data_IF_509153536640
#
_entry.id   IF_509153536640
#
_cell.length_a   1.000
_cell.length_b   1.000
_cell.length_c   1.000
_cell.angle_alpha   90.00
_cell.angle_beta   90.00
_cell.angle_gamma   90.00
#
_symmetry.space_group_name_H-M   'P 1'
#
loop_
_entity.id
_entity.type
_entity.pdbx_description
1 polymer ?
#
# COMPACT_ATOMS: atom_id res chain seq x y z
N UNK A 1 -26.81 18.10 -5.71
CA UNK A 1 -25.56 17.76 -5.94
C UNK A 1 -24.21 18.08 -5.88
N UNK A 2 -23.38 17.40 -5.08
CA UNK A 2 -22.10 18.13 -4.84
C UNK A 2 -21.01 18.68 -6.02
N UNK A 3 -20.55 19.83 -6.01
CA UNK A 3 -19.84 20.21 -7.50
C UNK A 3 -18.70 19.74 -7.54
N UNK A 4 -18.22 19.39 -8.73
CA UNK A 4 -17.05 18.67 -9.22
C UNK A 4 -16.17 19.39 -9.90
N UNK A 5 -14.90 19.15 -9.88
CA UNK A 5 -13.93 19.86 -10.75
C UNK A 5 -13.11 18.46 -11.61
N UNK A 6 -12.72 18.69 -12.83
CA UNK A 6 -11.72 18.28 -13.37
C UNK A 6 -10.13 17.94 -13.08
N UNK A 7 -9.84 16.57 -12.72
CA UNK A 7 -8.16 16.93 -12.61
C UNK A 7 -7.23 17.21 -13.36
N UNK A 8 -7.58 16.82 -14.35
CA UNK A 8 -6.79 16.99 -15.74
C UNK A 8 -5.72 15.36 -15.54
N UNK A 9 -6.47 14.34 -14.53
CA UNK A 9 -5.41 13.04 -14.51
C UNK A 9 -6.45 12.19 -15.08
N UNK A 10 -6.08 11.33 -16.18
CA UNK A 10 -6.86 10.17 -16.92
C UNK A 10 -7.72 9.49 -15.71
N UNK A 11 -6.39 8.74 -14.93
CA UNK A 11 -7.56 7.81 -13.76
C UNK A 11 -8.32 7.98 -12.97
N UNK A 12 -8.03 9.32 -12.60
CA UNK A 12 -8.81 10.49 -11.63
C UNK A 12 -10.40 10.87 -11.89
N UNK A 13 -10.02 10.94 -13.24
CA UNK A 13 -11.11 12.28 -14.01
C UNK A 13 -11.50 13.36 -12.77
N UNK A 14 -13.27 13.09 -12.59
CA UNK A 14 -13.73 14.40 -11.40
C UNK A 14 -13.66 14.15 -10.64
N UNK A 15 -13.41 15.10 -9.53
CA UNK A 15 -13.45 15.32 -8.00
C UNK A 15 -13.85 15.86 -7.48
N UNK A 16 -14.44 16.20 -6.05
CA UNK A 16 -15.28 17.09 -5.20
C UNK A 16 -14.57 18.55 -5.34
N UNK A 17 -14.94 18.97 -5.87
CA UNK A 17 -14.32 20.51 -5.73
C UNK A 17 -14.01 21.51 -4.53
N UNK A 18 -14.26 21.23 -3.49
CA UNK A 18 -13.56 21.24 -2.19
C UNK A 18 -12.72 20.29 -1.85
N UNK A 19 -12.20 19.50 -2.43
CA UNK A 19 -11.21 18.73 -2.25
C UNK A 19 -9.90 19.28 -2.65
N UNK A 20 -8.28 18.77 -1.93
CA UNK A 20 -7.10 19.50 -2.45
C UNK A 20 -6.73 17.84 -3.24
N UNK A 21 -5.94 18.46 -4.34
CA UNK A 21 -5.04 17.62 -5.19
C UNK A 21 -3.38 17.84 -4.88
N UNK A 22 -3.29 16.80 -4.65
CA UNK A 22 -1.79 16.53 -3.33
C UNK A 22 -0.68 15.34 -4.31
N UNK A 23 0.17 15.91 -4.10
CA UNK A 23 1.43 14.78 -4.58
C UNK A 23 1.61 14.01 -2.83
N UNK A 24 1.59 12.72 -3.32
CA UNK A 24 1.77 11.79 -2.44
C UNK A 24 3.02 12.30 -1.48
N UNK A 25 4.07 12.70 -2.05
CA UNK A 25 5.21 12.73 -1.16
C UNK A 25 4.91 14.01 0.21
N UNK A 26 4.07 14.97 -0.05
CA UNK A 26 3.56 15.90 0.97
C UNK A 26 2.18 15.55 1.55
N UNK A 27 1.92 14.19 1.37
CA UNK A 27 0.61 13.83 2.67
C UNK A 27 1.19 12.87 2.90
N UNK A 28 2.15 11.79 2.43
CA UNK A 28 2.88 10.89 3.16
C UNK A 28 4.31 10.74 3.20
N UNK A 29 5.28 10.16 4.56
CA UNK A 29 6.25 10.24 4.10
C UNK A 29 6.64 8.65 4.45
N UNK A 30 7.96 8.79 4.33
CA UNK A 30 8.64 7.01 4.47
C UNK A 30 9.05 7.16 5.65
N UNK A 31 9.06 5.83 5.93
CA UNK A 31 9.88 5.40 7.33
C UNK A 31 11.09 4.42 6.93
N UNK A 32 11.61 5.09 6.93
CA UNK A 32 13.29 4.11 6.68
C UNK A 32 13.83 4.03 7.61
N UNK A 33 13.76 3.08 8.11
CA UNK A 33 14.03 2.22 9.53
C UNK A 33 14.65 0.78 9.40
N UNK A 34 15.86 0.44 9.35
CA UNK A 34 16.60 -0.83 9.48
C UNK A 34 16.10 -1.61 10.92
N UNK A 35 16.15 -3.04 10.96
CA UNK A 35 15.79 -3.41 12.25
C UNK A 35 17.49 -3.79 12.45
N UNK A 36 18.23 -3.10 12.53
CA UNK A 36 19.84 -2.90 13.09
C UNK A 36 20.35 -1.90 14.08
N UNK A 37 20.49 -2.22 15.09
CA UNK A 37 20.35 -3.74 15.87
C UNK A 37 19.27 -4.22 15.96
N UNK A 38 19.16 -5.50 15.61
CA UNK A 38 17.52 -6.19 15.62
C UNK A 38 16.68 -5.95 16.93
N UNK A 39 16.27 -5.41 16.53
CA UNK A 39 14.70 -4.79 17.45
C UNK A 39 13.62 -6.15 17.81
N UNK A 40 13.37 -6.61 16.50
CA UNK A 40 12.38 -7.93 16.93
C UNK A 40 12.81 -8.61 15.40
N UNK A 41 12.00 -10.06 15.53
CA UNK A 41 12.28 -11.28 15.30
C UNK A 41 11.12 -11.56 14.58
N UNK A 42 10.03 -10.40 14.59
CA UNK A 42 8.92 -11.09 14.39
C UNK A 42 8.27 -10.67 12.89
N UNK A 43 8.23 -11.40 11.61
CA UNK A 43 8.17 -11.32 10.68
C UNK A 43 7.04 -10.69 9.96
N UNK A 44 6.87 -9.81 9.44
CA UNK A 44 5.64 -9.82 8.94
C UNK A 44 5.44 -9.80 7.45
N UNK A 45 4.05 -10.55 7.04
CA UNK A 45 3.98 -10.54 5.30
C UNK A 45 2.74 -10.11 5.07
N UNK A 46 2.84 -9.72 3.92
CA UNK A 46 1.67 -8.96 3.31
C UNK A 46 0.90 -9.62 2.57
N UNK A 47 -0.20 -9.79 2.26
CA UNK A 47 -1.08 -10.50 1.82
C UNK A 47 -2.02 -9.53 1.11
N UNK A 48 -2.54 -9.98 -0.70
CA UNK A 48 -3.29 -9.07 -1.03
C UNK A 48 -4.57 -9.71 -0.66
N UNK A 49 -4.89 -10.28 0.38
CA UNK A 49 -6.20 -10.69 0.78
C UNK A 49 -6.20 -10.14 2.19
N UNK A 50 -5.73 -10.61 2.59
CA UNK A 50 -5.56 -10.21 4.79
C UNK A 50 -4.49 -9.23 4.92
N UNK A 51 -4.07 -8.10 3.75
CA UNK A 51 -3.55 -6.81 4.23
C UNK A 51 -2.23 -7.65 5.31
N UNK A 52 -1.82 -7.15 6.29
CA UNK A 52 -0.26 -6.84 6.68
C UNK A 52 -0.83 -8.15 7.92
N UNK A 53 0.13 -9.05 7.77
CA UNK A 53 -0.21 -10.50 9.04
C UNK A 53 1.37 -10.63 9.38
N UNK A 54 1.05 -11.78 10.86
CA UNK A 54 2.56 -12.53 10.88
C UNK A 54 2.29 -13.25 10.29
N UNK A 55 3.64 -13.57 10.00
CA UNK A 55 3.88 -14.72 8.74
C UNK A 55 3.91 -15.81 8.91
N UNK A 56 3.55 -16.36 10.02
CA UNK A 56 3.53 -17.62 10.41
C UNK A 56 2.25 -17.80 10.46
N UNK A 57 0.83 -16.64 10.68
CA UNK A 57 -0.30 -17.07 9.65
C UNK A 57 -0.28 -16.91 8.47
N UNK A 58 0.22 -17.05 7.59
CA UNK A 58 0.22 -16.48 6.26
C UNK A 58 -0.35 -17.99 5.23
N UNK A 59 -1.31 -18.44 5.06
CA UNK A 59 -1.30 -18.98 4.33
C UNK A 59 -1.19 -19.44 2.29
N UNK A 60 -0.66 -20.78 2.09
CA UNK A 60 -0.04 -20.73 0.93
C UNK A 60 1.52 -20.35 0.80
N UNK A 61 2.23 -20.22 -0.44
CA UNK A 61 3.16 -20.07 -0.92
C UNK A 61 4.01 -18.85 -0.93
N UNK A 62 5.42 -18.79 -1.41
CA UNK A 62 5.98 -17.46 -1.37
C UNK A 62 7.36 -17.55 -0.88
N UNK A 63 8.45 -16.68 -0.52
CA UNK A 63 9.91 -16.89 -0.56
C UNK A 63 9.83 -16.44 0.68
N UNK A 64 10.76 -18.02 1.51
CA UNK A 64 10.90 -17.92 3.04
C UNK A 64 11.73 -17.02 3.51
N UNK A 65 11.11 -16.37 4.47
CA UNK A 65 11.78 -15.00 5.28
C UNK A 65 13.46 -15.74 5.34
N UNK A 66 14.43 -15.03 5.12
CA UNK A 66 15.43 -14.94 5.41
C UNK A 66 16.20 -15.47 7.63
N UNK A 67 17.07 -16.16 7.82
CA UNK A 67 16.88 -16.34 9.38
C UNK A 67 17.73 -15.42 9.67
N UNK A 68 18.25 -14.15 9.15
CA UNK A 68 19.32 -12.60 9.62
C UNK A 68 18.01 -12.01 8.83
N UNK A 69 17.24 -11.20 10.04
CA UNK A 69 16.54 -10.00 9.79
C UNK A 69 17.42 -8.64 10.19
N UNK A 70 18.51 -8.53 10.22
CA UNK A 70 18.92 -7.23 10.33
C UNK A 70 18.61 -5.94 9.31
N UNK A 71 18.72 -6.91 7.89
CA UNK A 71 18.66 -6.34 6.99
C UNK A 71 17.03 -5.80 6.92
N UNK A 72 16.18 -6.38 7.42
CA UNK A 72 14.67 -6.14 7.24
C UNK A 72 14.70 -4.41 7.79
N UNK A 73 13.19 -3.92 7.42
CA UNK A 73 12.65 -3.25 7.95
C UNK A 73 11.56 -2.80 8.54
N UNK A 74 11.90 -1.55 9.62
CA UNK A 74 10.67 -1.81 10.92
C UNK A 74 9.54 -1.37 9.75
N UNK A 75 8.69 -2.26 10.30
CA UNK A 75 6.85 -1.73 10.73
C UNK A 75 6.11 -1.92 11.43
N UNK A 76 5.22 -0.40 11.98
CA UNK A 76 4.42 -0.55 13.31
C UNK A 76 2.99 -0.48 12.90
N UNK A 77 2.41 -0.42 14.14
CA UNK A 77 1.28 -0.32 14.04
C UNK A 77 0.66 1.29 13.14
N UNK A 78 -0.28 1.47 12.45
CA UNK A 78 -0.89 2.60 11.91
C UNK A 78 0.24 2.86 10.56
N UNK A 79 1.51 2.03 10.30
CA UNK A 79 2.07 1.88 8.62
C UNK A 79 1.45 1.18 7.50
N UNK A 80 0.69 2.21 6.73
CA UNK A 80 0.88 1.63 5.48
C UNK A 80 2.16 0.59 4.32
N UNK A 81 1.76 -0.60 4.40
CA UNK A 81 2.57 -1.44 4.23
C UNK A 81 2.41 -1.38 2.76
N UNK A 82 3.85 -1.17 1.84
CA UNK A 82 3.26 -1.60 0.26
C UNK A 82 4.75 -2.28 -0.57
N UNK A 83 3.80 -3.24 -1.08
CA UNK A 83 5.23 -3.63 -1.57
C UNK A 83 5.51 -3.58 -3.14
N UNK A 84 6.75 -2.35 -3.72
CA UNK A 84 7.24 -1.59 -4.63
C UNK A 84 7.27 -2.90 -5.48
N UNK A 85 7.18 -4.05 -5.72
CA UNK A 85 6.83 -5.08 -7.09
C UNK A 85 5.62 -5.74 -7.14
N UNK A 86 5.08 -5.67 -6.37
CA UNK A 86 3.80 -6.42 -6.15
C UNK A 86 2.25 -5.16 -6.12
N UNK A 87 2.56 -3.99 -6.16
CA UNK A 87 1.52 -2.92 -5.67
C UNK A 87 0.27 -2.81 -6.70
N UNK A 88 0.47 -3.13 -7.89
CA UNK A 88 -0.31 -3.27 -9.16
C UNK A 88 -1.01 -4.29 -8.62
N UNK A 89 -1.06 -5.21 -8.71
CA UNK A 89 -1.67 -6.73 -7.34
C UNK A 89 -2.67 -6.10 -6.46
N UNK A 90 -2.24 -5.26 -5.79
CA UNK A 90 -3.32 -4.99 -4.76
C UNK A 90 -2.01 -4.73 -2.96
N UNK A 91 -0.56 -5.24 -3.91
CA UNK A 91 -0.16 -5.66 -1.80
C UNK A 91 0.02 -4.20 -1.62
N UNK A 92 -1.07 -3.75 -0.54
CA UNK A 92 -0.60 -2.82 0.14
C UNK A 92 -1.88 -2.78 0.74
N UNK A 93 -1.52 -2.18 2.48
CA UNK A 93 -2.08 -2.64 3.77
C UNK A 93 -1.60 -2.00 5.02
N UNK A 94 -2.44 -1.76 5.94
CA UNK A 94 -2.68 -0.89 7.06
C UNK A 94 -2.06 -2.26 8.07
N UNK A 95 -0.85 -1.59 8.61
CA UNK A 95 -0.48 -2.84 9.84
C UNK A 95 -1.02 -2.55 10.54
N UNK A 96 -1.31 -3.76 11.60
CA UNK A 96 -1.46 -3.56 13.10
C UNK A 96 -0.57 -3.85 14.30
N UNK A 97 0.85 -4.15 13.43
CA UNK A 97 1.37 -5.15 14.17
C UNK A 97 2.88 -4.13 14.27
N UNK A 98 3.80 -4.62 14.88
CA UNK A 98 4.94 -4.43 14.85
C UNK A 98 5.74 -5.35 14.70
N UNK A 99 6.93 -5.41 13.45
CA UNK A 99 7.62 -6.05 13.52
C UNK A 99 8.58 -5.83 12.03
N UNK A 100 9.40 -6.76 11.66
CA UNK A 100 10.12 -6.70 10.50
C UNK A 100 9.76 -6.97 9.13
N UNK A 101 9.45 -6.56 7.95
CA UNK A 101 9.23 -6.78 6.67
C UNK A 101 10.30 -6.67 5.70
N UNK A 102 10.24 -7.28 4.46
CA UNK A 102 11.22 -7.49 3.34
C UNK A 102 11.64 -6.25 3.00
N UNK A 103 12.87 -5.61 2.48
CA UNK A 103 13.86 -4.30 2.18
C UNK A 103 13.01 -4.04 1.28
N UNK A 104 12.61 -4.74 0.61
CA UNK A 104 11.81 -3.74 -0.77
C UNK A 104 10.64 -2.97 -0.25
N UNK A 105 9.58 -3.54 0.61
CA UNK A 105 8.79 -2.98 1.33
C UNK A 105 8.68 -1.76 1.45
N UNK A 106 7.75 -0.65 1.15
CA UNK A 106 7.85 0.58 1.90
C UNK A 106 6.70 0.66 2.99
N UNK A 107 7.16 1.35 3.99
CA UNK A 107 6.31 2.02 5.29
C UNK A 107 5.99 3.23 5.09
N UNK A 108 4.60 3.74 4.88
CA UNK A 108 3.95 5.23 4.62
C UNK A 108 3.38 5.63 5.96
N UNK A 109 3.50 6.72 6.20
CA UNK A 109 2.71 7.39 7.53
C UNK A 109 2.47 8.88 6.84
N UNK A 110 1.76 9.29 7.55
CA UNK A 110 0.77 10.80 7.01
C UNK A 110 2.02 11.52 7.60
N UNK A 111 2.48 12.56 7.35
CA UNK A 111 3.37 13.71 7.79
C UNK A 111 2.25 14.32 9.15
N UNK A 112 1.26 14.66 8.75
CA UNK A 112 0.11 15.11 10.07
C UNK A 112 -0.83 13.91 10.69
N UNK A 113 -0.53 13.91 12.22
CA UNK A 113 -1.36 12.99 13.05
C UNK A 113 -2.43 13.21 13.02
N UNK A 114 -2.84 14.50 12.45
CA UNK A 114 -4.36 14.08 12.59
C UNK A 114 -5.15 14.33 10.73
N UNK A 115 -4.10 13.05 10.43
CA UNK A 115 -4.84 12.79 8.90
C UNK A 115 -4.73 11.52 9.06
N UNK A 116 -6.27 11.02 8.72
CA UNK A 116 -6.70 9.57 8.58
C UNK A 116 -6.15 8.73 8.03
N UNK A 117 -4.78 7.45 8.41
CA UNK A 117 -4.01 7.38 7.12
C UNK A 117 -4.98 5.77 6.35
N UNK A 118 -6.31 5.88 6.96
CA UNK A 118 -6.52 4.45 6.84
C UNK A 118 -7.15 4.66 5.19
N UNK A 119 -7.92 6.24 5.31
CA UNK A 119 -8.29 7.03 3.59
C UNK A 119 -6.95 6.29 2.77
N UNK A 120 -5.87 7.06 3.31
CA UNK A 120 -4.37 6.76 2.59
C UNK A 120 -4.12 5.60 1.70
N UNK A 121 -4.57 4.28 2.61
CA UNK A 121 -4.19 3.07 2.37
C UNK A 121 -5.78 2.72 1.46
N UNK A 122 -6.76 2.94 1.90
CA UNK A 122 -7.95 2.66 0.65
C UNK A 122 -7.86 3.31 -0.22
N UNK A 123 -7.45 4.80 -1.02
CA UNK A 123 -6.70 5.04 -1.79
C UNK A 123 -5.89 4.40 -2.85
N UNK A 124 -4.76 4.07 -2.07
CA UNK A 124 -4.12 2.93 -3.01
C UNK A 124 -4.31 1.61 -2.77
N UNK A 125 -5.74 1.17 -2.77
CA UNK A 125 -6.47 -0.12 -2.89
C UNK A 125 -7.36 0.13 -4.16
N UNK A 126 -7.44 0.89 -3.98
CA UNK A 126 -8.05 1.43 -5.58
C UNK A 126 -7.53 0.81 -6.48
N UNK A 127 -8.63 0.01 -7.64
CA UNK A 127 -7.94 -0.61 -8.98
C UNK A 127 -7.79 0.60 -9.90
N UNK A 128 -8.34 1.76 -10.03
CA UNK A 128 -7.85 3.34 -10.38
C UNK A 128 -6.86 3.44 -10.28
N UNK A 129 -6.45 3.71 -9.05
CA UNK A 129 -4.95 4.24 -8.46
C UNK A 129 -4.09 2.88 -9.28
N UNK A 130 -4.26 1.89 -8.54
CA UNK A 130 -3.14 0.18 -9.16
C UNK A 130 -2.91 0.77 -10.62
N UNK A 131 -3.55 0.70 -11.13
CA UNK A 131 -3.46 1.12 -12.73
C UNK A 131 -2.95 2.33 -13.33
N UNK A 132 -2.82 3.42 -12.69
CA UNK A 132 -1.66 4.62 -12.64
C UNK A 132 -0.56 4.18 -12.73
N UNK A 133 -0.49 2.99 -11.77
CA UNK A 133 0.85 3.12 -12.03
C UNK A 133 1.57 2.07 -12.88
N UNK A 134 1.08 2.05 -13.85
CA UNK A 134 1.62 1.45 -15.17
C UNK A 134 2.45 1.88 -15.58
N UNK A 135 3.65 1.55 -16.07
CA UNK A 135 4.52 2.58 -16.52
C UNK A 135 5.56 3.39 -15.69
N UNK A 136 5.61 3.36 -14.62
CA UNK A 136 5.99 3.81 -13.47
C UNK A 136 7.13 3.36 -12.93
N UNK A 137 7.28 1.85 -13.24
CA UNK A 137 8.52 1.01 -12.67
C UNK A 137 9.19 0.91 -13.61
N UNK A 138 10.96 0.70 -12.65
CA UNK A 138 11.84 0.02 -13.15
C UNK A 138 11.91 -0.82 -13.07
N UNK A 139 12.99 -1.62 -14.11
CA UNK A 139 13.34 -3.05 -13.88
C UNK A 139 12.18 -3.77 -14.43
N UNK A 140 12.35 -4.49 -15.77
CA UNK A 140 11.06 -5.54 -16.40
C UNK A 140 11.97 -6.88 -16.20
N UNK A 141 11.88 -7.76 -15.29
CA UNK A 141 12.67 -8.94 -15.18
C UNK A 141 11.51 -9.67 -15.93
N UNK A 142 11.18 -10.59 -17.08
CA UNK A 142 10.92 -11.36 -18.07
C UNK A 142 11.18 -12.52 -18.07
N UNK A 143 10.66 -13.36 -17.31
CA UNK A 143 10.96 -14.98 -16.97
C UNK A 143 10.41 -15.85 -17.95
N UNK A 144 11.38 -16.18 -18.90
CA UNK A 144 10.06 -17.63 -19.22
C UNK A 144 10.29 -18.47 -19.17
N UNK A 145 8.77 -19.55 -19.07
CA UNK A 145 8.99 -20.87 -18.82
C UNK A 145 9.18 -21.75 -19.85
N UNK A 146 10.02 -22.70 -19.46
CA UNK A 146 10.49 -23.93 -20.74
C UNK A 146 9.56 -23.63 -21.69
N UNK A 147 8.28 -23.53 -21.58
CA UNK A 147 6.85 -24.05 -22.62
C UNK A 147 6.87 -22.45 -23.07
N UNK A 148 7.81 -21.21 -22.98
CA UNK A 148 7.62 -20.07 -24.20
C UNK A 148 6.58 -19.06 -23.41
N UNK A 149 5.81 -19.57 -22.61
CA UNK A 149 5.08 -18.83 -21.68
C UNK A 149 6.11 -17.69 -20.68
N UNK A 150 5.37 -16.30 -20.71
CA UNK A 150 6.16 -15.31 -19.92
C UNK A 150 5.54 -15.37 -18.53
N UNK A 151 6.02 -15.78 -17.22
CA UNK A 151 5.61 -16.02 -16.45
C UNK A 151 5.97 -15.14 -14.98
N UNK A 152 6.43 -13.97 -15.19
CA UNK A 152 6.58 -12.80 -14.25
C UNK A 152 7.12 -11.84 -14.66
N UNK A 153 6.06 -10.73 -14.95
CA UNK A 153 6.96 -9.10 -15.16
C UNK A 153 7.20 -8.61 -13.31
N UNK A 154 8.29 -8.39 -13.00
CA UNK A 154 8.63 -7.88 -11.58
C UNK A 154 9.43 -6.31 -11.83
N UNK A 155 7.95 -5.09 -11.90
CA UNK A 155 8.19 -3.87 -11.86
C UNK A 155 8.51 -3.48 -10.82
N UNK A 156 9.81 -3.05 -10.23
CA UNK A 156 9.77 -1.78 -8.90
C UNK A 156 9.10 -0.43 -9.03
N UNK A 157 8.33 -0.23 -8.38
CA UNK A 157 8.08 0.96 -8.45
C UNK A 157 9.25 2.28 -7.67
N UNK A 158 9.84 3.44 -7.81
CA UNK A 158 10.99 3.62 -6.99
C UNK A 158 10.01 4.65 -5.95
N UNK A 159 10.75 4.78 -5.08
CA UNK A 159 9.21 5.65 -4.02
C UNK A 159 9.76 7.51 -4.24
N UNK A 160 10.76 7.57 -5.36
CA UNK A 160 10.80 8.99 -5.95
C UNK A 160 9.66 9.32 -6.71
N UNK A 161 9.95 8.25 -7.82
CA UNK A 161 8.52 8.60 -8.75
C UNK A 161 7.08 8.08 -8.31
N UNK A 162 6.73 7.16 -7.12
CA UNK A 162 5.38 6.96 -6.45
C UNK A 162 4.97 8.34 -5.55
N UNK A 163 6.47 9.07 -4.83
CA UNK A 163 5.67 9.97 -3.93
C UNK A 163 5.13 11.10 -5.17
N UNK A 164 5.67 11.55 -6.44
CA UNK A 164 5.26 12.40 -7.29
C UNK A 164 3.94 12.27 -7.55
N UNK A 165 3.09 11.29 -8.05
CA UNK A 165 1.87 10.87 -8.04
C UNK A 165 0.73 12.09 -7.25
N UNK A 166 -0.36 12.50 -8.06
CA UNK A 166 -1.11 13.26 -6.83
C UNK A 166 -2.76 11.89 -7.14
N UNK A 167 -2.61 12.80 -6.07
CA UNK A 167 -4.15 12.25 -5.38
C UNK A 167 -5.14 12.97 -4.97
N UNK A 168 -6.46 12.42 -4.66
CA UNK A 168 -7.23 13.26 -4.22
C UNK A 168 -7.29 13.42 -2.38
N UNK A 169 -6.99 14.60 -1.66
CA UNK A 169 -7.31 14.68 -0.36
C UNK A 169 -8.45 15.48 0.43
N UNK A 170 -9.52 14.88 0.45
CA UNK A 170 -10.43 15.19 1.51
C UNK A 170 -10.13 15.78 2.34
N UNK A 171 -10.99 16.80 3.00
CA UNK A 171 -10.94 17.54 4.45
C UNK A 171 -10.84 16.16 5.44
N UNK A 172 -10.40 16.58 6.80
CA UNK A 172 -9.76 15.93 7.77
C UNK A 172 -11.40 14.73 8.33
N UNK A 173 -12.25 15.73 8.27
CA UNK A 173 -13.36 14.87 8.85
C UNK A 173 -14.15 14.00 7.96
N UNK A 174 -13.65 14.76 6.53
CA UNK A 174 -14.17 13.34 5.82
C UNK A 174 -13.69 12.55 5.48
N UNK A 175 -12.04 12.57 5.45
CA UNK A 175 -11.29 11.23 5.70
C UNK A 175 -11.98 10.53 6.68
N UNK A 176 -11.78 11.17 7.86
CA UNK A 176 -12.21 9.65 8.54
C UNK A 176 -14.13 9.33 8.53
N UNK A 177 -14.64 9.96 7.92
CA UNK A 177 -16.06 9.49 7.55
C UNK A 177 -16.16 8.31 6.71
N UNK A 178 -14.91 8.85 5.47
CA UNK A 178 -14.55 7.55 4.61
C UNK A 178 -14.49 6.27 5.22
N UNK A 179 -13.22 6.43 5.54
CA UNK A 179 -12.75 5.40 6.69
C UNK A 179 -13.67 4.54 7.07
N UNK A 180 -14.46 5.38 8.35
CA UNK A 180 -15.26 4.44 9.23
C UNK A 180 -16.91 3.53 8.45
N UNK A 181 -16.98 4.58 6.79
CA UNK A 181 -17.93 3.92 6.26
C UNK A 181 -17.19 2.72 5.67
N UNK A 182 -16.04 2.74 5.04
CA UNK A 182 -15.81 1.30 4.21
C UNK A 182 -15.16 0.63 5.43
N UNK A 183 -14.60 0.94 6.24
CA UNK A 183 -13.97 -0.17 7.37
C UNK A 183 -15.65 -1.11 7.93
N UNK A 184 -16.36 -0.26 8.45
CA UNK A 184 -17.65 -0.75 8.34
C UNK A 184 -19.01 -1.57 7.26
N UNK A 185 -18.33 -1.49 6.19
CA UNK A 185 -18.39 -2.01 4.64
C UNK A 185 -17.77 -3.43 4.36
N UNK A 186 -16.29 -2.98 4.45
CA UNK A 186 -15.75 -4.16 4.64
C UNK A 186 -15.71 -5.37 6.01
N UNK A 187 -16.29 -4.97 7.05
CA UNK A 187 -16.12 -6.00 7.79
C UNK A 187 -17.33 -6.81 7.68
N UNK A 188 -18.33 -5.89 7.19
CA UNK A 188 -19.79 -6.86 6.90
C UNK A 188 -19.61 -7.95 5.57
N UNK A 189 -18.82 -7.25 4.82
CA UNK A 189 -18.79 -8.33 3.76
C UNK A 189 -17.92 -9.59 3.90
N UNK A 190 -16.83 -9.48 4.91
CA UNK A 190 -15.55 -10.21 5.23
C UNK A 190 -16.34 -11.61 6.35
N UNK A 191 -17.80 -10.74 7.30
CA UNK A 191 -18.19 -11.75 8.30
C UNK A 191 -19.63 -12.48 7.13
N UNK A 192 -19.95 -11.70 6.01
CA UNK A 192 -20.46 -12.85 4.99
C UNK A 192 -20.48 -13.95 4.04
N UNK A 193 -18.80 -13.92 4.00
CA UNK A 193 -17.74 -14.37 3.48
C UNK A 193 -17.03 -15.42 4.21
N UNK A 194 -16.88 -15.27 5.38
CA UNK A 194 -16.92 -16.39 6.36
C UNK A 194 -17.95 -17.39 6.52
N UNK A 195 -19.14 -17.40 6.70
CA UNK A 195 -19.87 -18.27 6.71
C UNK A 195 -20.28 -19.11 5.34
#
# INVERSE_FOLDING_TARGET
>A
MRATKDSGISWLGEYPSDWELKKIKYCLQERVEKNNPVRTTEILSLTAKQGVIPYDQKEGGGNKPKEDVSAYRLAYPGDIVMNSMNILSGSVGLSQYFGCVSPVYYMLRPWKVTEDVRYYNYTFQTTMFQRSLFGLGNGILIKESGNGKLNTIRMRIPMDKFGELFIPVAPIDEQQRIADFLDAKCAKIDALVAD
#
